data_IF_534478594804
#
_entry.id   IF_534478594804
#
_cell.length_a   1.000
_cell.length_b   1.000
_cell.length_c   1.000
_cell.angle_alpha   90.00
_cell.angle_beta   90.00
_cell.angle_gamma   90.00
#
_symmetry.space_group_name_H-M   'P 1'
#
loop_
_entity.id
_entity.type
_entity.pdbx_description
1 polymer ?
#
# COMPACT_ATOMS: atom_id res chain seq x y z
N UNK A 1 -5.24 4.39 -10.58
CA UNK A 1 -4.74 2.44 -10.49
C UNK A 1 -2.49 3.22 -10.23
N UNK A 2 -2.68 2.14 -8.78
CA UNK A 2 -1.16 2.55 -8.96
C UNK A 2 -0.52 1.15 -8.11
N UNK A 3 0.48 0.93 -8.79
CA UNK A 3 1.62 -0.24 -7.74
C UNK A 3 2.57 0.77 -7.30
N UNK A 4 3.08 -0.35 -6.14
CA UNK A 4 3.93 0.43 -5.15
C UNK A 4 5.18 -0.65 -5.21
N UNK A 5 5.92 -0.85 -5.49
CA UNK A 5 7.13 -1.82 -5.92
C UNK A 5 8.56 -1.50 -5.89
N UNK A 6 9.47 -1.80 -4.92
CA UNK A 6 10.71 -1.47 -4.03
C UNK A 6 10.51 -0.09 -3.78
N UNK A 7 9.72 0.50 -3.12
CA UNK A 7 9.26 1.77 -2.18
C UNK A 7 9.14 2.61 -3.65
N UNK A 8 8.63 2.26 -5.06
CA UNK A 8 8.60 3.12 -5.95
C UNK A 8 7.44 3.23 -6.28
N UNK A 9 6.66 4.38 -6.49
CA UNK A 9 5.37 4.38 -7.23
C UNK A 9 4.89 4.19 -8.98
N UNK A 10 4.36 3.74 -9.38
CA UNK A 10 4.24 3.85 -11.35
C UNK A 10 2.66 4.08 -11.09
N UNK A 11 2.41 4.31 -12.16
CA UNK A 11 0.81 4.41 -12.54
C UNK A 11 0.32 3.25 -13.78
N UNK A 12 -0.39 2.30 -13.48
CA UNK A 12 -0.61 1.52 -14.06
C UNK A 12 -1.44 1.78 -15.01
N UNK A 13 -2.25 2.64 -15.14
CA UNK A 13 -3.21 3.17 -16.53
C UNK A 13 -2.38 3.79 -17.65
N UNK A 14 -1.23 4.48 -17.53
CA UNK A 14 -0.03 5.36 -18.02
C UNK A 14 0.91 4.17 -18.54
N UNK A 15 1.41 4.43 -20.30
CA UNK A 15 2.56 3.57 -20.72
C UNK A 15 3.87 4.18 -20.29
N UNK A 16 4.42 3.07 -19.68
CA UNK A 16 5.60 3.62 -19.14
C UNK A 16 6.96 4.64 -19.92
N UNK A 17 6.88 5.31 -19.66
CA UNK A 17 7.34 6.91 -20.51
C UNK A 17 8.50 7.86 -19.75
N UNK A 18 8.02 7.29 -18.13
CA UNK A 18 9.51 7.46 -17.19
C UNK A 18 10.03 6.75 -16.46
N UNK A 19 11.24 6.41 -16.76
CA UNK A 19 12.55 5.38 -15.79
C UNK A 19 12.33 6.03 -14.32
N UNK A 20 11.75 6.73 -13.44
CA UNK A 20 11.57 7.70 -12.59
C UNK A 20 9.96 7.22 -12.41
N UNK A 21 9.98 6.76 -10.86
CA UNK A 21 8.92 6.75 -10.21
C UNK A 21 8.22 8.08 -9.49
N UNK A 22 6.52 7.53 -9.46
CA UNK A 22 5.85 8.41 -9.14
C UNK A 22 6.15 9.69 -7.96
N UNK A 23 6.06 10.36 -7.43
CA UNK A 23 6.66 11.00 -6.24
C UNK A 23 5.33 11.41 -5.01
N UNK A 24 5.65 10.74 -4.23
CA UNK A 24 4.61 10.96 -2.95
C UNK A 24 4.47 12.40 -2.23
N UNK A 25 3.59 13.19 -2.46
CA UNK A 25 3.53 14.81 -1.32
C UNK A 25 2.04 14.45 -0.62
N UNK A 26 2.09 15.49 -0.13
CA UNK A 26 0.93 15.57 0.83
C UNK A 26 0.71 17.20 0.69
N UNK A 27 -0.98 17.35 0.59
CA UNK A 27 -1.50 18.72 0.65
C UNK A 27 -1.86 19.16 2.19
N UNK A 28 -2.01 20.37 2.50
CA UNK A 28 -2.50 20.68 3.78
C UNK A 28 -3.79 20.07 4.06
N UNK A 29 -4.72 20.27 3.36
CA UNK A 29 -6.39 19.82 3.19
C UNK A 29 -6.78 18.12 2.80
N UNK A 30 -5.91 18.22 1.57
CA UNK A 30 -6.22 16.71 1.20
C UNK A 30 -5.29 15.24 1.77
N UNK A 31 -4.31 15.70 2.73
CA UNK A 31 -3.53 14.63 2.81
C UNK A 31 -2.35 14.19 1.61
N UNK A 32 -2.23 12.95 1.78
CA UNK A 32 -0.94 12.77 1.11
C UNK A 32 -1.78 11.91 -0.13
N UNK A 33 -1.59 11.96 -1.67
CA UNK A 33 -1.02 11.75 -2.84
C UNK A 33 -0.39 11.62 -3.81
N UNK A 34 -0.58 11.15 -4.96
CA UNK A 34 0.92 11.08 -5.79
C UNK A 34 0.72 12.14 -6.85
N UNK A 35 1.95 12.57 -7.32
CA UNK A 35 1.83 13.67 -7.86
C UNK A 35 2.30 12.81 -9.48
N UNK A 36 1.29 13.28 -10.58
CA UNK A 36 1.29 13.46 -11.75
C UNK A 36 0.39 11.27 -12.06
N UNK A 37 -0.37 11.27 -10.90
CA UNK A 37 -1.41 10.00 -11.69
C UNK A 37 -2.50 10.02 -11.66
N UNK A 38 -2.41 9.50 -12.95
CA UNK A 38 -3.80 9.67 -13.91
C UNK A 38 -4.96 9.35 -13.08
N UNK A 39 -6.27 10.35 -13.58
CA UNK A 39 -7.81 9.98 -13.21
C UNK A 39 -8.32 9.61 -14.60
N UNK A 40 -9.41 9.15 -14.42
CA UNK A 40 -9.71 8.62 -15.47
C UNK A 40 -11.58 8.45 -15.16
N UNK A 41 -12.15 9.12 -15.99
CA UNK A 41 -13.95 9.40 -15.39
C UNK A 41 -14.73 8.18 -15.95
N UNK A 42 -15.32 7.18 -15.27
CA UNK A 42 -16.01 6.35 -15.29
C UNK A 42 -17.36 6.33 -15.24
N UNK A 43 -18.44 6.21 -15.98
CA UNK A 43 -19.70 6.31 -15.71
C UNK A 43 -20.65 5.05 -16.20
N UNK A 44 -19.65 3.92 -15.96
CA UNK A 44 -20.40 2.51 -16.08
C UNK A 44 -19.16 1.24 -15.48
N UNK A 45 -19.59 0.59 -15.17
CA UNK A 45 -19.27 -0.50 -14.58
C UNK A 45 -18.14 -1.35 -15.82
N UNK A 46 -18.51 -1.58 -16.96
CA UNK A 46 -17.73 -1.82 -17.86
C UNK A 46 -16.32 -1.37 -18.07
N UNK A 47 -16.58 0.24 -17.88
CA UNK A 47 -15.25 1.22 -18.17
C UNK A 47 -14.42 0.84 -16.97
N UNK A 48 -14.63 1.10 -15.69
CA UNK A 48 -14.06 0.65 -14.45
C UNK A 48 -13.87 -0.56 -15.00
N UNK A 49 -13.99 -1.49 -15.32
CA UNK A 49 -13.69 -3.04 -14.90
C UNK A 49 -12.51 -3.37 -16.19
N UNK A 50 -12.64 -2.37 -17.52
CA UNK A 50 -11.55 -2.46 -18.71
C UNK A 50 -10.18 -1.71 -17.94
N UNK A 51 -10.71 -0.10 -17.21
CA UNK A 51 -9.10 0.01 -16.30
C UNK A 51 -8.69 -0.76 -15.60
N UNK A 52 -9.52 -1.26 -14.99
CA UNK A 52 -8.73 -2.49 -14.11
C UNK A 52 -8.11 -3.52 -15.03
N UNK A 53 -8.45 -4.07 -15.41
CA UNK A 53 -8.07 -5.60 -17.00
C UNK A 53 -6.73 -4.72 -17.25
N UNK A 54 -6.67 -3.44 -17.76
CA UNK A 54 -5.58 -3.17 -18.32
C UNK A 54 -4.63 -2.91 -17.19
N UNK A 55 -4.85 -2.17 -16.07
CA UNK A 55 -3.80 -2.09 -15.23
C UNK A 55 -3.31 -3.42 -14.74
N UNK A 56 -4.30 -4.14 -14.19
CA UNK A 56 -3.61 -5.50 -13.58
C UNK A 56 -2.75 -6.28 -14.77
N UNK A 57 -2.94 -6.17 -16.20
CA UNK A 57 -1.83 -6.36 -17.47
C UNK A 57 -0.83 -5.72 -17.50
N UNK A 58 -1.16 -4.80 -16.94
CA UNK A 58 0.62 -3.87 -16.96
C UNK A 58 1.07 -4.17 -15.73
N UNK A 59 1.19 -4.14 -14.80
CA UNK A 59 1.28 -4.59 -13.68
C UNK A 59 2.01 -6.00 -13.36
N UNK A 60 0.92 -7.07 -14.48
CA UNK A 60 1.60 -8.89 -14.84
C UNK A 60 3.11 -8.37 -15.66
N UNK A 61 2.76 -7.38 -16.71
CA UNK A 61 3.68 -7.34 -17.78
C UNK A 61 5.10 -6.89 -16.96
N UNK A 62 5.00 -5.95 -16.09
CA UNK A 62 6.29 -5.08 -14.79
C UNK A 62 6.69 -6.41 -14.56
N UNK A 63 6.21 -7.04 -13.94
CA UNK A 63 6.29 -8.45 -13.34
C UNK A 63 7.39 -9.28 -13.81
N UNK A 64 6.91 -9.25 -15.19
CA UNK A 64 7.69 -10.33 -16.56
C UNK A 64 9.20 -9.69 -16.94
N UNK A 65 8.95 -8.38 -17.27
CA UNK A 65 9.96 -7.59 -17.73
C UNK A 65 11.32 -7.36 -16.56
N UNK A 66 11.26 -7.43 -14.98
CA UNK A 66 11.95 -6.84 -14.22
C UNK A 66 12.22 -8.45 -13.34
N UNK A 67 11.88 -9.22 -13.48
CA UNK A 67 11.73 -10.65 -12.72
C UNK A 67 10.03 -10.83 -11.91
N UNK A 68 10.22 -12.03 -11.15
CA UNK A 68 8.97 -12.37 -10.85
C UNK A 68 8.63 -11.48 -10.05
N UNK A 69 7.68 -11.48 -9.31
CA UNK A 69 5.74 -11.66 -8.82
C UNK A 69 4.93 -10.71 -8.76
N UNK A 70 3.52 -10.48 -8.82
CA UNK A 70 2.85 -10.17 -8.97
C UNK A 70 2.54 -10.00 -7.18
N UNK A 71 3.40 -11.14 -6.25
CA UNK A 71 3.46 -11.07 -4.88
C UNK A 71 4.11 -10.22 -3.96
N UNK A 72 4.88 -9.24 -5.01
CA UNK A 72 6.06 -8.52 -4.33
C UNK A 72 5.86 -6.88 -4.91
N UNK A 73 4.55 -6.91 -5.36
CA UNK A 73 4.47 -5.40 -5.32
C UNK A 73 2.61 -4.88 -4.93
N UNK A 74 2.40 -4.13 -4.21
CA UNK A 74 1.47 -3.57 -3.60
C UNK A 74 0.71 -2.80 -4.69
N UNK A 75 -0.92 -3.12 -4.72
CA UNK A 75 -1.35 -2.58 -5.99
C UNK A 75 -3.01 -1.80 -4.97
N UNK A 76 -2.62 -0.09 -5.51
CA UNK A 76 -3.52 0.80 -5.08
C UNK A 76 -4.85 0.64 -5.99
N UNK A 77 -6.03 0.72 -6.09
CA UNK A 77 -7.30 1.47 -7.02
C UNK A 77 -7.99 2.07 -5.98
N UNK A 78 -8.27 3.38 -6.06
CA UNK A 78 -8.68 4.38 -5.95
C UNK A 78 -10.26 4.47 -6.75
N UNK A 79 -11.01 4.70 -6.29
CA UNK A 79 -12.47 5.13 -7.29
C UNK A 79 -12.73 6.32 -5.83
N UNK A 80 -12.74 7.86 -6.59
CA UNK A 80 -13.54 8.91 -5.89
C UNK A 80 -14.83 8.64 -6.72
N UNK A 81 -15.98 8.94 -5.83
CA UNK A 81 -17.38 9.13 -5.71
C UNK A 81 -17.32 10.93 -5.51
N UNK A 82 -17.69 11.37 -7.02
CA UNK A 82 -18.04 13.02 -7.23
C UNK A 82 -20.13 12.58 -7.17
N UNK A 83 -20.25 13.07 -6.20
CA UNK A 83 -21.41 13.51 -6.47
C UNK A 83 -22.05 14.69 -7.75
N UNK A 84 -22.73 14.40 -8.81
CA UNK A 84 -22.41 15.03 -9.89
C UNK A 84 -23.93 16.19 -9.08
N UNK A 85 -23.22 17.54 -8.33
CA UNK A 85 -24.13 18.37 -8.04
C UNK A 85 -24.81 19.51 -8.56
N UNK A 86 -26.24 18.67 -9.08
CA UNK A 86 -27.17 19.33 -10.25
C UNK A 86 -27.65 20.89 -9.54
N UNK A 87 -26.94 21.86 -10.04
CA UNK A 87 -27.57 22.89 -9.37
C UNK A 87 -26.74 24.28 -9.04
N UNK A 88 -26.36 24.80 -9.78
CA UNK A 88 -26.12 26.66 -9.67
C UNK A 88 -24.27 27.10 -9.84
N UNK A 89 -24.27 27.58 -10.80
CA UNK A 89 -23.01 28.31 -11.77
C UNK A 89 -21.84 27.19 -11.91
N UNK A 90 -21.73 27.38 -13.23
CA UNK A 90 -20.58 26.76 -13.60
C UNK A 90 -19.54 28.19 -13.25
N UNK A 91 -18.68 28.19 -12.62
CA UNK A 91 -17.50 28.40 -12.64
C UNK A 91 -16.42 27.28 -13.47
N UNK A 92 -15.27 27.60 -14.14
CA UNK A 92 -14.81 26.52 -14.79
C UNK A 92 -13.69 26.33 -13.77
N UNK A 93 -14.06 25.76 -13.01
CA UNK A 93 -12.99 25.24 -11.85
C UNK A 93 -12.24 24.30 -12.59
N UNK A 94 -10.54 25.14 -12.90
CA UNK A 94 -9.44 23.97 -13.10
C UNK A 94 -8.79 22.86 -13.41
N UNK A 95 -8.86 22.19 -14.50
CA UNK A 95 -9.34 20.70 -14.50
C UNK A 95 -8.39 20.12 -14.26
N UNK A 96 -7.80 19.77 -13.01
CA UNK A 96 -6.55 19.74 -12.37
C UNK A 96 -6.60 19.53 -10.96
N UNK A 97 -7.64 20.34 -9.92
CA UNK A 97 -7.88 19.91 -9.09
C UNK A 97 -9.07 18.73 -8.61
N UNK A 98 -8.82 17.69 -8.38
CA UNK A 98 -9.66 16.57 -8.15
C UNK A 98 -9.56 16.32 -6.09
N UNK A 99 -10.53 16.73 -5.66
CA UNK A 99 -10.72 16.95 -4.91
C UNK A 99 -12.56 17.50 -4.73
N UNK A 100 -13.52 17.30 -5.07
CA UNK A 100 -14.65 18.71 -5.21
C UNK A 100 -14.66 18.49 -3.63
N UNK A 101 -14.73 19.41 -2.89
CA UNK A 101 -15.08 19.28 -1.84
C UNK A 101 -16.66 18.37 -1.53
N UNK A 102 -16.48 17.39 -0.64
CA UNK A 102 -17.53 16.09 -0.33
C UNK A 102 -17.30 15.08 -1.09
N UNK A 103 -16.34 14.71 -1.81
CA UNK A 103 -16.55 13.10 -3.07
C UNK A 103 -15.79 12.35 -1.86
N UNK A 104 -16.75 11.15 -2.03
CA UNK A 104 -16.37 9.77 -1.14
C UNK A 104 -15.37 8.90 -1.88
N UNK A 105 -14.37 8.26 -1.41
CA UNK A 105 -13.49 7.62 -1.63
C UNK A 105 -13.42 6.02 -1.29
N UNK A 106 -13.48 5.35 -2.15
CA UNK A 106 -13.40 3.98 -2.20
C UNK A 106 -11.83 3.33 -2.57
N UNK A 107 -11.23 2.88 -1.55
CA UNK A 107 -9.92 2.38 -1.56
C UNK A 107 -9.56 0.92 -1.60
N UNK A 108 -9.32 0.08 -3.24
CA UNK A 108 -8.86 -1.45 -2.72
C UNK A 108 -7.34 -1.68 -2.89
N UNK A 109 -6.96 -2.15 -2.07
CA UNK A 109 -5.74 -2.58 -1.17
C UNK A 109 -5.39 -3.77 -1.99
N UNK A 110 -4.40 -4.06 -2.60
CA UNK A 110 -3.80 -5.91 -2.90
C UNK A 110 -2.35 -5.51 -2.26
N UNK A 111 -2.27 -6.28 -0.79
CA UNK A 111 -1.09 -6.44 -0.33
C UNK A 111 0.11 -7.20 -1.03
N UNK A 112 1.37 -7.30 -0.84
CA UNK A 112 2.64 -7.84 -1.65
C UNK A 112 2.09 -9.32 -0.06
N UNK A 113 2.97 -10.20 -0.49
CA UNK A 113 2.77 -11.10 -0.02
C UNK A 113 3.73 -11.19 1.45
N UNK A 114 3.28 -11.57 2.52
CA UNK A 114 3.58 -11.27 4.34
C UNK A 114 5.17 -12.49 4.29
N UNK A 115 5.47 -13.67 3.39
CA UNK A 115 6.02 -14.31 3.90
C UNK A 115 7.35 -13.70 4.04
N UNK A 116 8.27 -13.42 3.63
CA UNK A 116 9.43 -12.34 3.78
C UNK A 116 9.28 -11.47 5.18
N UNK A 117 8.18 -10.94 6.12
CA UNK A 117 8.04 -9.97 6.67
C UNK A 117 8.62 -10.46 7.66
N UNK A 118 7.89 -11.97 8.42
CA UNK A 118 8.98 -12.42 9.60
C UNK A 118 10.38 -12.59 9.80
N UNK A 119 11.08 -12.49 8.12
CA UNK A 119 11.97 -13.24 8.64
C UNK A 119 13.49 -11.89 8.94
N UNK A 120 12.64 -10.44 8.56
CA UNK A 120 13.18 -8.58 8.57
C UNK A 120 13.55 -8.92 10.24
N UNK A 121 11.85 -8.87 11.05
CA UNK A 121 12.26 -8.64 12.54
C UNK A 121 13.31 -8.72 13.37
N UNK A 122 14.10 -10.04 12.36
CA UNK A 122 15.54 -10.69 13.60
C UNK A 122 16.98 -10.11 13.07
N UNK A 123 16.82 -9.45 11.68
CA UNK A 123 17.79 -9.04 10.83
C UNK A 123 18.59 -7.94 10.77
N UNK A 124 18.43 -7.32 12.04
CA UNK A 124 19.32 -5.61 12.01
C UNK A 124 20.81 -6.07 12.47
N UNK A 125 21.07 -7.41 12.41
CA UNK A 125 22.45 -7.99 12.29
C UNK A 125 23.23 -8.71 11.70
N UNK A 126 23.08 -9.32 10.60
CA UNK A 126 23.62 -9.90 9.87
C UNK A 126 24.40 -9.41 8.11
N UNK A 127 25.10 -8.41 8.15
CA UNK A 127 26.33 -8.68 7.32
C UNK A 127 25.96 -8.04 5.91
N UNK A 128 26.45 -7.29 5.30
CA UNK A 128 27.09 -6.92 4.22
C UNK A 128 27.95 -8.15 3.90
N UNK A 129 27.39 -8.96 2.91
CA UNK A 129 27.80 -9.68 1.66
C UNK A 129 27.81 -9.52 0.15
N UNK A 130 28.54 -9.63 -0.71
CA UNK A 130 28.05 -8.98 -1.87
C UNK A 130 27.28 -9.82 -2.81
N UNK A 131 26.45 -8.94 -3.27
CA UNK A 131 24.75 -9.59 -4.08
C UNK A 131 23.72 -8.45 -3.96
N UNK A 132 24.26 -7.34 -4.43
CA UNK A 132 23.43 -6.03 -4.28
C UNK A 132 21.82 -5.83 -4.47
N UNK A 133 21.17 -6.58 -5.12
CA UNK A 133 20.21 -6.43 -6.28
C UNK A 133 18.83 -6.97 -5.36
N UNK A 134 19.16 -8.21 -5.18
CA UNK A 134 18.18 -9.26 -5.07
C UNK A 134 17.75 -9.01 -3.16
N UNK A 135 18.63 -8.65 -2.55
CA UNK A 135 18.35 -7.97 -1.29
C UNK A 135 17.93 -6.75 -0.93
N UNK A 136 18.18 -5.80 -1.57
CA UNK A 136 17.55 -4.50 -1.55
C UNK A 136 15.87 -4.75 -2.07
N UNK A 137 16.08 -5.71 -2.58
CA UNK A 137 14.17 -5.66 -3.31
C UNK A 137 13.45 -6.40 -2.78
N UNK A 138 14.18 -7.42 -1.78
CA UNK A 138 13.26 -8.04 -0.94
C UNK A 138 12.89 -7.55 0.45
N UNK A 139 14.42 -7.03 1.08
CA UNK A 139 14.37 -6.01 2.14
C UNK A 139 13.12 -4.86 1.89
N UNK A 140 13.04 -4.15 0.54
CA UNK A 140 12.19 -2.83 0.41
C UNK A 140 10.58 -3.38 0.04
N UNK A 141 10.45 -4.61 -0.21
CA UNK A 141 9.04 -5.19 -0.20
C UNK A 141 8.40 -5.63 1.58
N UNK A 142 9.34 -6.30 2.28
CA UNK A 142 9.33 -6.10 3.68
C UNK A 142 8.91 -5.01 4.23
N UNK A 143 9.66 -3.48 3.96
CA UNK A 143 9.71 -2.51 4.63
C UNK A 143 8.68 -1.68 4.70
N UNK A 144 7.34 -1.87 3.43
CA UNK A 144 5.90 -1.56 3.58
C UNK A 144 5.30 -2.54 4.21
N UNK A 145 5.28 -3.63 4.46
CA UNK A 145 4.44 -3.99 5.28
C UNK A 145 4.97 -4.22 6.70
N UNK A 146 6.09 -4.17 7.36
CA UNK A 146 7.13 -3.87 8.22
C UNK A 146 5.93 -2.44 8.78
N UNK A 147 6.33 -1.28 8.53
CA UNK A 147 6.09 0.03 8.46
C UNK A 147 4.46 0.11 8.61
N UNK A 148 3.56 -0.60 7.99
CA UNK A 148 1.72 -1.31 8.45
C UNK A 148 2.22 -1.57 9.28
N UNK A 149 3.18 -2.75 9.62
CA UNK A 149 2.52 -3.37 11.15
C UNK A 149 2.99 -2.69 12.18
N UNK A 150 3.82 -1.85 11.99
CA UNK A 150 4.49 -0.72 13.18
C UNK A 150 3.19 0.24 13.26
N UNK A 151 2.92 1.07 12.56
CA UNK A 151 1.59 1.86 12.40
C UNK A 151 0.41 1.54 12.87
N UNK A 152 0.29 0.19 12.66
CA UNK A 152 -1.08 -0.40 13.20
C UNK A 152 -0.89 -0.65 14.72
N UNK A 153 0.21 -0.92 15.04
CA UNK A 153 0.79 -1.07 16.50
C UNK A 153 0.37 0.08 17.19
N UNK A 154 0.95 1.23 17.22
CA UNK A 154 1.07 2.46 17.39
C UNK A 154 -0.33 3.12 17.44
N UNK A 155 -1.21 2.81 16.44
CA UNK A 155 -2.51 3.09 16.70
C UNK A 155 -3.22 2.34 17.69
N UNK A 156 -3.16 1.18 18.02
CA UNK A 156 -3.61 -0.04 18.56
C UNK A 156 -3.25 0.48 20.43
N UNK A 157 -2.06 0.77 20.82
CA UNK A 157 -1.47 1.54 21.64
C UNK A 157 -2.17 2.71 21.84
N UNK A 158 -2.56 3.57 20.86
CA UNK A 158 -2.84 4.98 21.39
C UNK A 158 -4.46 4.98 21.39
N UNK A 159 -5.13 3.88 20.90
CA UNK A 159 -6.40 3.49 21.36
C UNK A 159 -6.62 3.02 22.97
N UNK A 160 -5.97 2.35 23.51
CA UNK A 160 -5.86 1.45 24.63
C UNK A 160 -5.25 2.41 25.90
N UNK A 161 -4.13 3.49 25.65
CA UNK A 161 -3.90 4.38 26.54
C UNK A 161 -4.61 5.67 25.96
N UNK A 162 -5.42 6.06 27.20
CA UNK A 162 -6.34 7.54 27.10
C UNK A 162 -5.44 8.70 26.83
N UNK A 163 -6.40 9.90 26.55
CA UNK A 163 -6.18 10.95 26.20
C UNK A 163 -5.12 11.87 26.87
N UNK A 164 -3.53 11.33 26.74
CA UNK A 164 -2.56 11.83 27.80
C UNK A 164 -1.20 12.63 27.03
N UNK A 165 -0.52 13.40 27.52
CA UNK A 165 0.72 13.69 27.16
C UNK A 165 1.71 12.82 27.32
N UNK A 166 1.72 11.95 26.21
CA UNK A 166 2.75 10.79 25.80
C UNK A 166 2.91 10.00 24.37
N UNK A 167 1.66 10.47 23.84
CA UNK A 167 0.82 9.79 22.57
C UNK A 167 2.71 9.61 21.55
N UNK A 168 2.67 7.80 21.88
CA UNK A 168 3.59 7.67 20.61
C UNK A 168 3.03 8.27 19.26
N UNK A 169 4.36 8.64 19.03
CA UNK A 169 4.58 9.03 17.42
C UNK A 169 4.59 7.73 16.67
N UNK A 170 3.40 7.83 15.51
CA UNK A 170 2.71 6.90 14.52
C UNK A 170 3.90 7.40 13.43
N UNK A 171 4.51 6.26 12.69
CA UNK A 171 5.37 6.38 11.80
C UNK A 171 5.06 6.19 9.70
N UNK A 172 3.50 7.04 10.00
CA UNK A 172 3.25 7.09 8.64
C UNK A 172 3.93 7.15 7.66
N UNK A 173 5.20 7.93 7.87
CA UNK A 173 6.09 8.41 6.24
C UNK A 173 7.11 7.07 6.04
N UNK A 174 7.33 6.03 6.85
CA UNK A 174 8.34 5.69 6.76
C UNK A 174 8.27 4.31 5.15
N UNK A 175 6.86 4.18 4.83
CA UNK A 175 6.65 3.62 3.34
C UNK A 175 5.82 4.56 2.98
N UNK A 176 6.11 4.57 1.16
CA UNK A 176 5.01 4.90 0.42
C UNK A 176 3.41 4.46 0.46
N UNK A 177 3.47 3.28 0.85
CA UNK A 177 2.25 2.14 1.38
C UNK A 177 1.41 3.11 2.78
N UNK A 178 2.15 2.91 3.35
CA UNK A 178 1.78 3.50 4.77
C UNK A 178 1.65 5.28 4.68
N UNK A 179 1.87 6.01 4.19
CA UNK A 179 1.85 7.11 4.22
C UNK A 179 1.05 7.40 3.21
N UNK A 180 0.31 7.21 1.71
CA UNK A 180 -0.76 7.06 1.27
C UNK A 180 -2.12 6.55 2.03
N UNK A 181 -1.70 5.50 3.12
CA UNK A 181 -2.67 5.09 3.54
C UNK A 181 -3.03 5.69 5.34
N UNK A 182 -2.37 6.82 5.59
CA UNK A 182 -2.12 7.49 6.39
C UNK A 182 -3.61 7.97 7.06
N UNK A 183 -4.65 8.80 5.99
CA UNK A 183 -5.92 8.74 5.87
C UNK A 183 -7.22 7.21 6.44
N UNK A 184 -6.73 6.30 5.40
CA UNK A 184 -7.50 5.08 6.06
C UNK A 184 -7.24 4.76 7.29
N UNK A 185 -6.13 4.23 7.62
CA UNK A 185 -5.38 3.80 8.78
C UNK A 185 -5.67 4.57 9.94
N UNK A 186 -5.66 5.99 10.50
CA UNK A 186 -5.99 6.44 11.49
C UNK A 186 -6.96 7.93 10.76
N UNK A 187 -7.35 8.08 10.24
CA UNK A 187 -8.02 9.34 9.66
C UNK A 187 -9.19 9.05 9.45
N UNK A 188 -10.13 9.36 8.35
CA UNK A 188 -11.65 9.96 8.41
C UNK A 188 -12.10 8.59 7.52
N UNK A 189 -11.77 7.12 7.77
CA UNK A 189 -12.13 6.42 6.97
C UNK A 189 -12.56 5.32 7.59
N UNK A 190 -13.91 4.04 6.82
CA UNK A 190 -13.76 2.75 7.50
C UNK A 190 -12.84 2.09 7.07
N UNK A 191 -12.15 1.55 7.59
CA UNK A 191 -11.18 0.19 7.36
C UNK A 191 -11.35 -1.23 7.24
N UNK A 192 -11.22 -2.10 6.83
CA UNK A 192 -11.66 -3.09 6.37
C UNK A 192 -10.28 -4.31 5.96
N UNK A 193 -9.81 -4.76 6.95
CA UNK A 193 -8.53 -5.72 6.54
C UNK A 193 -9.19 -6.89 6.14
N UNK A 194 -8.86 -7.77 5.25
CA UNK A 194 -8.90 -8.85 4.83
C UNK A 194 -7.52 -9.71 5.13
N UNK A 195 -7.68 -10.42 5.85
CA UNK A 195 -6.62 -11.54 6.57
C UNK A 195 -6.88 -13.23 5.86
N UNK A 196 -5.97 -13.41 4.76
CA UNK A 196 -5.84 -14.54 4.18
C UNK A 196 -4.26 -15.74 5.00
N UNK A 197 -4.94 -16.51 5.61
CA UNK A 197 -4.46 -17.44 6.04
C UNK A 197 -3.75 -18.77 5.50
N UNK A 198 -2.86 -18.95 4.85
CA UNK A 198 -2.49 -20.12 4.30
C UNK A 198 -2.86 -21.67 5.10
N UNK A 199 -3.39 -22.94 4.86
CA UNK A 199 -3.73 -23.74 5.45
C UNK A 199 -2.43 -24.55 5.71
N UNK A 200 -2.35 -25.79 7.14
CA UNK A 200 -1.06 -25.94 7.47
C UNK A 200 -0.69 -26.58 6.76
N UNK A 201 -0.40 -26.78 5.63
CA UNK A 201 0.69 -28.10 4.42
C UNK A 201 1.13 -27.21 3.50
N UNK A 202 2.00 -25.87 3.63
CA UNK A 202 2.88 -25.59 3.10
C UNK A 202 3.94 -24.93 3.53
N UNK A 203 4.02 -25.22 5.35
CA UNK A 203 4.75 -24.61 5.69
C UNK A 203 6.27 -26.02 5.35
N UNK A 204 7.47 -25.28 4.85
CA UNK A 204 8.54 -25.62 4.70
C UNK A 204 8.83 -26.05 6.04
N UNK A 205 9.47 -27.48 6.61
CA UNK A 205 9.98 -27.24 7.48
C UNK A 205 11.04 -27.36 7.69
N UNK A 206 11.33 -26.17 8.65
CA UNK A 206 12.40 -25.51 9.21
C UNK A 206 12.09 -24.77 10.72
N UNK A 207 11.70 -26.22 11.76
CA UNK A 207 11.38 -26.00 13.14
C UNK A 207 12.00 -27.47 13.33
N UNK A 208 13.22 -26.99 14.03
CA UNK A 208 13.96 -28.31 14.24
C UNK A 208 12.69 -29.23 15.72
N UNK A 209 12.82 -29.95 15.59
CA UNK A 209 12.26 -30.77 16.46
C UNK A 209 12.73 -31.03 18.12
N UNK A 210 12.51 -29.69 18.29
CA UNK A 210 13.59 -29.70 19.86
C UNK A 210 13.09 -28.74 21.04
N UNK A 211 11.77 -28.34 20.89
CA UNK A 211 11.16 -26.96 21.59
C UNK A 211 9.79 -27.62 22.08
N UNK A 212 9.37 -29.03 21.87
CA UNK A 212 8.10 -29.34 22.07
C UNK A 212 7.78 -30.38 23.09
N UNK A 213 9.25 -30.42 24.30
CA UNK A 213 9.66 -31.14 25.39
C UNK A 213 9.60 -30.62 26.21
N UNK A 214 9.18 -29.46 26.64
CA UNK A 214 8.77 -28.99 28.49
C UNK A 214 7.02 -28.08 28.68
N UNK A 215 6.32 -28.44 29.31
CA UNK A 215 4.92 -27.78 29.92
C UNK A 215 4.08 -28.75 29.29
N UNK A 216 4.42 -29.96 29.71
CA UNK A 216 3.44 -30.69 30.85
C UNK A 216 4.13 -31.30 31.72
N UNK A 217 3.88 -30.83 32.76
CA UNK A 217 3.66 -30.94 34.21
C UNK A 217 3.62 -29.88 35.42
#
# INVERSE_FOLDING_TARGET
>A
YLEIYNERVRDLLKPSSSTSGLRVREHPRLGPYVQGLTHHAVCSLGSLMSYVEEGTKARKTASTLQNRSSSRSHALLTIAVAEESHGVTATPARRNEISPRGGSKLRLVDLAGSESAATCSGVHRLKRRRGTCVLQEGANINKSLVALGNVISALAERGTAGSGPGRRFIPYRDSSLTWLLKDALGGNATTIMLATIPGAQTRSPEMTDSDATTMID
#
